data_IF_258324019442
#
_entry.id   IF_258324019442
#
_cell.length_a   1.000
_cell.length_b   1.000
_cell.length_c   1.000
_cell.angle_alpha   90.00
_cell.angle_beta   90.00
_cell.angle_gamma   90.00
#
_symmetry.space_group_name_H-M   'P 1'
#
loop_
_entity.id
_entity.type
_entity.pdbx_description
1 polymer ?
#
# COMPACT_ATOMS: atom_id res chain seq x y z
N UNK A 1 10.42 -24.60 0.86
CA UNK A 1 9.01 -23.74 0.02
C UNK A 1 7.82 -25.09 0.07
N UNK A 2 6.77 -24.52 0.73
CA UNK A 2 5.11 -24.85 1.36
C UNK A 2 4.18 -23.98 0.97
N UNK A 3 3.24 -23.71 0.53
CA UNK A 3 1.96 -24.48 -0.02
C UNK A 3 1.93 -24.87 -1.08
N UNK A 4 1.45 -25.66 -2.00
CA UNK A 4 0.56 -25.78 -3.47
C UNK A 4 -0.70 -25.84 -4.05
N UNK A 5 -1.63 -25.93 -3.26
CA UNK A 5 -2.93 -25.70 -3.13
C UNK A 5 -3.50 -25.41 -1.65
N UNK A 6 -5.09 -25.33 -1.57
CA UNK A 6 -5.57 -24.65 0.08
C UNK A 6 -5.77 -26.59 0.73
N UNK A 7 -5.37 -26.14 1.67
CA UNK A 7 -6.02 -27.11 2.61
C UNK A 7 -7.17 -27.69 2.73
N UNK A 8 -8.16 -26.62 2.14
CA UNK A 8 -9.59 -26.69 1.63
C UNK A 8 -10.05 -26.50 0.87
N UNK A 9 -11.41 -27.62 0.21
CA UNK A 9 -11.68 -27.19 -1.16
C UNK A 9 -13.10 -26.60 -1.34
N UNK A 10 -13.45 -25.84 -0.39
CA UNK A 10 -14.66 -25.28 0.07
C UNK A 10 -14.96 -23.94 -0.57
N UNK A 11 -16.22 -23.32 -0.25
CA UNK A 11 -16.33 -21.73 -0.35
C UNK A 11 -15.02 -20.69 1.20
N UNK A 12 -14.61 -19.94 0.47
CA UNK A 12 -13.64 -19.39 1.37
C UNK A 12 -14.32 -18.65 2.00
N UNK A 13 -14.48 -18.32 3.45
CA UNK A 13 -15.04 -16.92 4.00
C UNK A 13 -14.02 -15.66 3.92
N UNK A 14 -14.62 -14.84 4.74
CA UNK A 14 -13.60 -13.53 4.82
C UNK A 14 -12.42 -13.51 5.71
N UNK A 15 -13.32 -14.19 6.71
CA UNK A 15 -12.44 -14.83 8.04
C UNK A 15 -11.18 -15.94 7.40
N UNK A 16 -11.08 -16.52 6.79
CA UNK A 16 -10.26 -17.71 6.18
C UNK A 16 -8.98 -17.14 5.09
N UNK A 17 -10.25 -16.01 4.58
CA UNK A 17 -9.02 -15.09 3.71
C UNK A 17 -8.20 -14.11 4.60
N UNK A 18 -8.91 -13.56 5.94
CA UNK A 18 -7.63 -12.97 6.82
C UNK A 18 -6.93 -13.72 7.58
N UNK A 19 -7.05 -14.89 7.81
CA UNK A 19 -6.04 -15.78 8.03
C UNK A 19 -4.88 -16.48 7.10
N UNK A 20 -5.03 -16.89 6.04
CA UNK A 20 -4.61 -17.00 4.88
C UNK A 20 -3.36 -16.09 4.58
N UNK A 21 -3.98 -14.31 4.49
CA UNK A 21 -3.20 -13.19 4.02
C UNK A 21 -2.67 -12.54 5.26
N UNK A 22 -2.52 -12.95 6.43
CA UNK A 22 -2.29 -12.58 7.86
C UNK A 22 -1.05 -12.15 8.12
N UNK A 23 -0.22 -10.95 8.26
CA UNK A 23 0.78 -10.89 8.26
C UNK A 23 1.71 -11.83 9.58
N UNK A 24 2.93 -11.99 9.66
CA UNK A 24 3.76 -13.29 10.67
C UNK A 24 3.57 -11.91 12.24
N UNK A 25 3.09 -12.54 13.23
CA UNK A 25 3.06 -12.31 14.52
C UNK A 25 4.82 -11.82 15.31
N UNK A 26 4.30 -10.81 15.88
CA UNK A 26 5.39 -10.23 16.55
C UNK A 26 6.85 -9.67 15.63
N UNK A 27 6.43 -8.50 14.63
CA UNK A 27 7.47 -7.99 13.31
C UNK A 27 8.73 -7.21 14.07
N UNK A 28 9.38 -7.44 14.48
CA UNK A 28 10.92 -6.83 15.13
C UNK A 28 11.17 -5.82 13.63
N UNK A 29 11.44 -5.96 12.51
CA UNK A 29 11.39 -5.17 11.04
C UNK A 29 10.34 -5.61 9.76
N UNK A 30 10.17 -4.28 9.12
CA UNK A 30 9.51 -4.31 8.04
C UNK A 30 8.94 -5.80 7.51
N UNK A 31 7.60 -5.99 7.40
CA UNK A 31 7.31 -7.13 6.70
C UNK A 31 6.05 -6.67 4.97
N UNK A 32 7.19 -7.02 3.64
CA UNK A 32 6.49 -6.54 2.88
C UNK A 32 6.09 -7.60 1.86
N UNK A 33 4.52 -7.51 2.05
CA UNK A 33 3.49 -8.25 1.29
C UNK A 33 2.95 -7.79 -0.33
N UNK A 34 3.59 -8.57 -1.61
CA UNK A 34 3.62 -7.35 -2.44
C UNK A 34 2.52 -8.31 -3.25
N UNK A 35 1.70 -7.14 -3.72
CA UNK A 35 0.20 -7.55 -4.47
C UNK A 35 0.20 -7.43 -6.07
N UNK A 36 0.07 -8.30 -7.00
CA UNK A 36 0.13 -7.76 -8.09
C UNK A 36 -0.71 -8.98 -9.23
N UNK A 37 -1.43 -8.07 -10.24
CA UNK A 37 -2.18 -8.69 -11.05
C UNK A 37 -0.90 -9.18 -12.55
N UNK A 38 -1.19 -10.28 -13.35
CA UNK A 38 -0.87 -10.06 -14.31
C UNK A 38 -1.26 -11.15 -15.41
N UNK A 39 -1.69 -11.46 -16.75
CA UNK A 39 -2.15 -11.93 -17.75
C UNK A 39 -1.37 -13.31 -17.90
N UNK A 40 -2.22 -14.23 -18.13
CA UNK A 40 -0.88 -15.62 -18.26
C UNK A 40 0.49 -15.66 -19.28
N UNK A 41 0.57 -14.41 -20.47
CA UNK A 41 1.75 -14.06 -20.65
C UNK A 41 2.56 -13.15 -19.93
N UNK A 42 2.38 -12.55 -18.94
CA UNK A 42 3.05 -11.63 -18.09
C UNK A 42 2.69 -10.47 -18.60
N UNK A 43 2.21 -9.78 -19.22
CA UNK A 43 1.12 -8.66 -18.71
C UNK A 43 0.96 -8.19 -17.49
N UNK A 44 1.29 -6.39 -17.02
CA UNK A 44 0.38 -6.21 -16.01
C UNK A 44 0.13 -4.95 -16.22
N UNK A 45 -0.58 -5.09 -17.16
CA UNK A 45 -1.27 -3.79 -17.63
C UNK A 45 -1.93 -4.13 -19.16
N UNK A 46 -3.41 -3.21 -18.81
CA UNK A 46 -4.23 -3.28 -20.27
C UNK A 46 -4.61 -1.91 -20.37
N UNK A 47 -4.21 -1.05 -21.66
CA UNK A 47 -4.44 0.31 -21.61
C UNK A 47 -4.13 1.17 -20.60
N UNK A 48 -2.82 0.96 -20.09
CA UNK A 48 -1.74 1.67 -19.12
C UNK A 48 -2.41 1.51 -17.71
N UNK A 49 -3.35 0.84 -17.47
CA UNK A 49 -4.03 0.68 -15.81
C UNK A 49 -4.07 -1.42 -16.13
N UNK A 50 -4.17 -1.96 -14.16
CA UNK A 50 -3.71 -3.17 -13.82
C UNK A 50 -5.60 -3.63 -14.19
N UNK A 51 -6.69 -2.64 -13.90
CA UNK A 51 -7.57 -2.63 -13.77
C UNK A 51 -8.37 -3.56 -15.30
N UNK A 52 -8.21 -3.78 -15.97
CA UNK A 52 -8.14 -4.57 -17.49
C UNK A 52 -8.02 -6.12 -17.03
N UNK A 53 -6.78 -5.84 -16.05
CA UNK A 53 -6.43 -7.81 -16.09
C UNK A 53 -7.21 -8.15 -14.24
N UNK A 54 -8.04 -7.11 -13.80
CA UNK A 54 -8.71 -7.75 -12.47
C UNK A 54 -9.80 -7.88 -12.53
N UNK A 55 -10.35 -8.91 -11.67
CA UNK A 55 -11.89 -9.36 -11.31
C UNK A 55 -12.79 -9.71 -10.02
N UNK A 56 -13.58 -10.01 -9.79
CA UNK A 56 -14.37 -9.52 -8.33
C UNK A 56 -13.22 -10.43 -7.47
N UNK A 57 -12.99 -11.52 -7.46
CA UNK A 57 -11.95 -11.75 -5.78
C UNK A 57 -10.36 -10.96 -6.23
N UNK A 58 -10.22 -10.76 -7.13
CA UNK A 58 -8.95 -9.98 -7.35
C UNK A 58 -8.67 -8.60 -6.09
N UNK A 59 -10.25 -8.33 -6.74
CA UNK A 59 -10.34 -7.02 -5.83
C UNK A 59 -10.35 -7.26 -4.26
N UNK A 60 -11.12 -8.20 -4.05
CA UNK A 60 -11.53 -8.33 -2.79
C UNK A 60 -9.79 -9.20 -1.67
N UNK A 61 -8.64 -9.82 -2.47
CA UNK A 61 -7.29 -9.83 -2.07
C UNK A 61 -7.36 -8.44 -1.98
N UNK A 62 -6.99 -7.79 -3.23
CA UNK A 62 -6.69 -6.09 -3.04
C UNK A 62 -7.21 -5.59 -2.01
N UNK A 63 -8.10 -5.13 -1.63
CA UNK A 63 -8.92 -4.52 -0.45
C UNK A 63 -8.85 -5.06 0.74
N UNK A 64 -8.35 -6.66 1.36
CA UNK A 64 -8.54 -7.21 2.02
C UNK A 64 -6.70 -7.02 2.44
N UNK A 65 -5.80 -6.59 1.54
CA UNK A 65 -4.53 -6.42 1.67
C UNK A 65 -3.94 -4.92 2.76
N UNK A 66 -5.02 -4.01 2.17
CA UNK A 66 -5.07 -2.65 2.96
C UNK A 66 -5.76 -2.94 4.14
N UNK A 67 -6.53 -3.75 4.46
CA UNK A 67 -7.31 -3.99 5.50
C UNK A 67 -6.23 -4.10 6.47
N UNK A 68 -5.26 -5.58 6.19
CA UNK A 68 -4.66 -6.06 6.99
C UNK A 68 -2.63 -5.10 7.03
N UNK A 69 -2.44 -4.39 6.55
CA UNK A 69 -1.43 -3.41 6.58
C UNK A 69 -1.80 -2.64 7.29
N UNK A 70 -0.78 -1.94 8.07
CA UNK A 70 -0.09 -0.60 8.41
C UNK A 70 -0.27 0.26 7.78
N UNK A 71 0.64 0.21 6.75
CA UNK A 71 0.69 1.23 5.11
C UNK A 71 0.99 0.56 4.14
N UNK A 72 0.05 1.49 2.95
CA UNK A 72 0.16 1.16 1.61
C UNK A 72 1.28 1.66 1.17
N UNK A 73 2.21 0.67 0.18
CA UNK A 73 3.18 0.95 -0.38
C UNK A 73 3.65 1.24 -2.20
N UNK A 74 3.45 2.28 -2.83
CA UNK A 74 3.10 2.53 -3.82
C UNK A 74 4.16 3.72 -4.09
N UNK A 75 4.68 3.47 -5.83
CA UNK A 75 5.10 4.40 -6.66
C UNK A 75 4.85 5.27 -7.57
N UNK A 76 4.88 6.67 -7.23
CA UNK A 76 4.40 7.66 -8.30
C UNK A 76 3.83 7.39 -9.64
N UNK A 77 4.66 6.51 -10.08
CA UNK A 77 3.66 6.39 -11.36
C UNK A 77 2.29 5.84 -11.42
N UNK A 78 2.49 4.21 -10.76
CA UNK A 78 1.19 3.64 -10.41
C UNK A 78 0.06 4.50 -9.72
N UNK A 79 0.97 5.61 -8.55
CA UNK A 79 -0.40 6.57 -7.93
C UNK A 79 -0.69 7.73 -8.90
N UNK A 80 -0.15 8.58 -9.62
CA UNK A 80 -1.19 8.74 -10.59
C UNK A 80 -1.92 8.22 -11.98
N UNK A 81 -1.30 7.31 -12.32
CA UNK A 81 -1.79 6.31 -13.73
C UNK A 81 -3.71 6.03 -13.09
N UNK A 82 -3.79 5.28 -11.91
CA UNK A 82 -4.87 4.98 -11.07
C UNK A 82 -5.43 6.02 -10.36
N UNK A 83 -5.11 7.06 -10.47
CA UNK A 83 -5.60 8.37 -9.20
C UNK A 83 -5.80 7.95 -7.78
N UNK A 84 -4.94 7.78 -7.42
CA UNK A 84 -4.75 7.01 -6.24
C UNK A 84 -5.00 7.88 -5.37
N UNK A 85 -6.17 8.31 -3.90
CA UNK A 85 -6.64 8.56 -3.07
C UNK A 85 -6.68 7.78 -1.82
N UNK A 86 -6.64 8.72 -0.84
CA UNK A 86 -6.79 8.35 0.61
C UNK A 86 -7.38 6.75 0.89
N UNK A 87 -7.40 6.10 2.24
CA UNK A 87 -8.35 4.57 1.74
C UNK A 87 -9.65 5.80 2.66
N UNK A 88 -10.63 4.88 1.91
CA UNK A 88 -11.80 5.52 2.61
C UNK A 88 -11.98 4.19 3.77
N UNK A 89 -12.36 5.51 4.51
CA UNK A 89 -12.75 5.18 6.39
C UNK A 89 -14.37 4.59 6.62
N UNK A 90 -14.69 3.47 5.67
CA UNK A 90 -16.28 2.74 5.42
C UNK A 90 -16.28 2.38 6.68
N UNK A 91 -17.57 1.74 6.99
CA UNK A 91 -17.91 1.08 8.52
C UNK A 91 -17.40 -0.20 8.89
N UNK A 92 -17.19 -1.24 7.84
CA UNK A 92 -17.35 -2.09 7.21
C UNK A 92 -15.66 -2.39 7.62
N UNK A 93 -15.07 -1.59 6.84
CA UNK A 93 -13.48 -1.97 7.13
C UNK A 93 -12.76 -1.28 8.36
N UNK A 94 -13.50 -0.28 9.26
CA UNK A 94 -13.05 0.17 10.14
C UNK A 94 -13.52 -0.98 11.35
N UNK A 95 -14.52 -1.47 11.11
CA UNK A 95 -15.14 -2.76 12.13
C UNK A 95 -14.03 -3.57 12.02
N UNK A 96 -13.75 -4.32 10.77
CA UNK A 96 -12.53 -5.42 10.14
C UNK A 96 -11.46 -4.90 11.07
N UNK A 97 -11.07 -3.50 11.07
CA UNK A 97 -9.44 -3.31 11.35
C UNK A 97 -9.85 -3.29 12.86
N UNK A 98 -10.53 -2.47 13.66
CA UNK A 98 -10.67 -2.60 14.95
C UNK A 98 -10.35 -4.01 15.59
N UNK A 99 -11.61 -4.96 14.75
CA UNK A 99 -11.36 -6.24 15.15
C UNK A 99 -9.63 -7.68 15.20
N UNK A 100 -9.07 -6.67 14.45
CA UNK A 100 -7.57 -6.95 14.26
C UNK A 100 -6.84 -6.46 14.95
N UNK A 101 -7.06 -5.13 15.54
CA UNK A 101 -6.01 -4.67 16.66
C UNK A 101 -5.60 -3.20 16.09
N UNK A 102 -6.34 -2.90 14.93
CA UNK A 102 -5.53 -1.65 14.28
C UNK A 102 -6.68 -0.03 14.81
N UNK A 103 -6.28 0.91 14.78
CA UNK A 103 -6.59 2.02 14.53
C UNK A 103 -7.09 2.88 13.15
N UNK A 104 -8.03 3.06 13.08
CA UNK A 104 -8.58 4.03 11.73
C UNK A 104 -8.31 2.87 10.60
N UNK A 105 -7.77 3.94 9.22
CA UNK A 105 -7.12 3.87 7.94
C UNK A 105 -5.75 3.66 7.70
N UNK A 106 -4.87 2.67 6.97
CA UNK A 106 -3.40 3.12 6.58
C UNK A 106 -3.25 4.25 5.93
N UNK A 107 -2.36 4.78 6.37
CA UNK A 107 -1.77 5.89 5.03
C UNK A 107 -1.07 5.30 3.71
N UNK A 108 -1.06 5.50 2.43
CA UNK A 108 -0.54 5.53 1.57
C UNK A 108 1.18 6.18 1.25
N UNK A 109 2.21 5.33 1.12
CA UNK A 109 3.31 5.99 1.32
C UNK A 109 3.32 5.98 -0.37
N UNK A 110 4.04 6.99 -0.98
CA UNK A 110 4.10 7.07 -2.50
C UNK A 110 5.60 7.38 -2.39
N UNK A 111 6.36 6.53 -3.18
CA UNK A 111 7.56 6.43 -3.52
C UNK A 111 7.69 7.46 -4.74
N UNK A 112 9.06 8.24 -4.23
CA UNK A 112 9.24 9.41 -5.86
C UNK A 112 10.58 9.78 -5.43
N UNK A 113 11.49 9.91 -6.31
CA UNK A 113 12.64 10.08 -6.63
C UNK A 113 12.51 12.10 -6.15
N UNK A 114 11.91 12.58 -7.35
CA UNK A 114 11.96 13.88 -7.60
C UNK A 114 10.80 14.57 -6.52
N UNK A 115 9.54 13.95 -5.77
CA UNK A 115 8.66 14.72 -5.03
C UNK A 115 7.54 15.45 -6.68
N UNK A 116 7.79 14.81 -7.38
CA UNK A 116 7.01 15.42 -8.68
C UNK A 116 5.49 14.26 -8.36
N UNK A 117 4.68 15.21 -7.67
CA UNK A 117 3.22 14.57 -7.53
C UNK A 117 2.29 16.11 -6.80
N UNK A 118 1.19 15.99 -7.87
CA UNK A 118 0.04 17.00 -7.83
C UNK A 118 -0.27 17.15 -6.43
N UNK A 119 -0.38 18.48 -5.00
CA UNK A 119 -0.44 18.47 -4.74
C UNK A 119 -1.80 18.88 -4.47
N UNK A 120 -2.43 19.16 -5.09
CA UNK A 120 -4.00 19.08 -5.54
C UNK A 120 -4.54 17.87 -5.56
N UNK A 121 -4.23 16.57 -5.66
CA UNK A 121 -4.60 15.37 -6.63
C UNK A 121 -5.43 14.78 -5.28
N UNK A 122 -6.06 13.67 -5.16
CA UNK A 122 -7.19 12.94 -4.78
C UNK A 122 -6.03 12.40 -3.35
N UNK A 123 -5.00 11.87 -3.76
CA UNK A 123 -4.37 11.83 -2.98
C UNK A 123 -3.87 12.90 -1.56
N UNK A 124 -4.24 14.00 -1.91
CA UNK A 124 -3.67 14.55 -0.75
C UNK A 124 -4.87 15.40 -0.53
N UNK A 125 -6.42 15.49 -1.21
CA UNK A 125 -7.52 15.82 -0.74
C UNK A 125 -8.05 15.24 -0.77
N UNK A 126 -8.68 13.85 -0.94
CA UNK A 126 -9.04 12.54 -0.12
C UNK A 126 -8.70 12.09 0.17
N UNK A 127 -8.35 12.54 1.13
CA UNK A 127 -7.67 11.53 2.46
C UNK A 127 -8.38 11.62 4.20
N UNK A 128 -7.94 10.99 5.16
CA UNK A 128 -8.24 11.05 6.51
C UNK A 128 -7.43 10.97 6.98
N UNK A 129 -6.31 10.20 6.34
CA UNK A 129 -4.62 9.76 7.56
C UNK A 129 -3.84 10.75 6.34
N UNK A 130 -3.01 11.69 6.82
CA UNK A 130 -1.82 12.11 6.11
C UNK A 130 -1.11 11.06 4.75
N UNK A 131 -0.98 11.15 3.80
CA UNK A 131 -0.21 10.90 2.64
C UNK A 131 1.61 10.59 3.06
N UNK A 132 2.34 9.25 3.20
CA UNK A 132 3.45 9.80 3.62
C UNK A 132 4.07 9.90 2.13
N UNK A 133 5.44 10.64 1.50
CA UNK A 133 5.99 10.60 0.63
C UNK A 133 7.37 10.44 1.44
N UNK A 134 8.01 8.77 0.29
CA UNK A 134 9.52 9.08 0.27
C UNK A 134 9.59 9.54 -0.78
N UNK A 135 10.88 10.29 -0.81
CA UNK A 135 11.62 10.27 -1.69
C UNK A 135 13.53 11.03 -0.95
N UNK A 136 13.60 11.61 -2.05
CA UNK A 136 15.47 11.78 -1.27
C UNK A 136 15.51 13.14 -0.60
N UNK A 137 16.80 13.13 0.08
CA UNK A 137 17.30 14.50 0.06
C UNK A 137 17.24 15.86 -0.53
N UNK A 138 17.77 15.64 -1.84
CA UNK A 138 17.56 16.92 -2.64
C UNK A 138 15.96 17.41 -3.57
N UNK A 139 15.29 16.33 -2.79
CA UNK A 139 13.95 16.53 -3.66
C UNK A 139 12.85 17.66 -2.61
N UNK A 140 12.93 18.11 -3.76
CA UNK A 140 12.00 19.63 -3.20
C UNK A 140 10.46 19.14 -2.42
N UNK A 141 9.85 19.33 -1.31
CA UNK A 141 8.71 18.56 -0.89
C UNK A 141 7.94 19.67 -0.06
N UNK A 142 8.33 21.43 -0.47
CA UNK A 142 6.98 22.10 0.34
C UNK A 142 6.05 21.83 -0.27
N UNK A 143 5.53 21.83 -1.77
CA UNK A 143 4.50 22.13 -1.86
C UNK A 143 3.25 20.44 -1.40
N UNK A 144 4.21 19.65 -1.18
CA UNK A 144 3.44 18.55 -0.60
C UNK A 144 2.79 18.85 1.07
N UNK A 145 4.68 19.12 1.38
CA UNK A 145 4.42 19.04 3.13
C UNK A 145 3.32 20.29 3.18
N UNK A 146 3.26 21.33 2.60
CA UNK A 146 2.20 22.32 2.34
C UNK A 146 0.24 21.73 2.19
N UNK A 147 0.47 20.48 1.68
CA UNK A 147 -0.74 19.76 1.57
C UNK A 147 -0.64 18.85 2.20
N UNK A 148 -0.49 18.81 3.09
CA UNK A 148 -0.43 17.79 4.75
C UNK A 148 0.27 16.45 4.50
N UNK A 149 0.99 16.17 3.59
CA UNK A 149 1.77 15.23 3.44
C UNK A 149 2.95 15.18 4.67
N UNK A 150 3.59 13.96 5.09
CA UNK A 150 4.46 13.55 6.04
C UNK A 150 5.80 13.23 4.83
N UNK A 151 6.87 13.65 5.28
CA UNK A 151 7.78 13.17 3.90
C UNK A 151 9.23 12.20 4.97
N UNK A 152 9.33 11.03 4.12
CA UNK A 152 10.14 10.77 4.76
C UNK A 152 11.63 11.04 3.50
N UNK A 153 12.38 10.89 3.66
CA UNK A 153 13.85 11.27 2.97
C UNK A 153 14.82 9.78 3.09
N UNK A 154 14.76 9.24 2.28
CA UNK A 154 15.05 7.79 2.83
C UNK A 154 16.68 8.15 0.97
N UNK A 155 17.86 8.62 1.38
CA UNK A 155 18.46 8.19 0.25
C UNK A 155 18.85 9.84 -0.55
N UNK A 156 19.90 9.69 -0.95
CA UNK A 156 20.67 11.42 -1.11
C UNK A 156 20.34 11.80 -3.17
N UNK A 157 20.31 10.93 -3.70
CA UNK A 157 20.20 11.37 -5.30
C UNK A 157 18.98 10.35 -5.63
N UNK A 158 19.05 9.46 -5.11
CA UNK A 158 17.62 8.16 -5.85
C UNK A 158 17.74 7.62 -4.28
N UNK A 159 16.16 7.17 -4.05
CA UNK A 159 15.45 6.44 -3.33
C UNK A 159 16.65 5.05 -2.91
N UNK A 160 16.70 4.92 -1.44
CA UNK A 160 17.42 3.69 -0.64
C UNK A 160 16.09 3.24 0.10
N UNK A 161 15.49 2.16 -0.61
CA UNK A 161 14.18 1.88 -0.11
C UNK A 161 14.58 0.50 0.70
N UNK A 162 15.74 -0.36 1.19
CA UNK A 162 15.94 -0.77 2.75
C UNK A 162 15.94 0.08 3.87
N UNK A 163 16.42 1.53 3.45
CA UNK A 163 16.51 2.36 4.29
C UNK A 163 15.13 3.00 4.70
N UNK A 164 14.24 3.20 3.38
CA UNK A 164 13.26 3.25 3.39
C UNK A 164 11.91 2.34 4.38
N UNK A 165 12.14 1.51 4.39
CA UNK A 165 11.58 0.41 5.20
C UNK A 165 11.74 0.17 6.69
N UNK A 166 13.48 0.53 6.70
CA UNK A 166 13.35 1.12 8.46
C UNK A 166 12.70 2.09 8.96
N UNK A 167 12.73 3.20 8.31
CA UNK A 167 12.03 4.50 8.46
C UNK A 167 11.03 4.18 9.02
N UNK A 168 9.82 3.54 8.15
CA UNK A 168 8.36 3.23 8.34
C UNK A 168 8.42 2.00 9.26
N UNK A 169 9.20 1.53 9.68
CA UNK A 169 9.15 0.40 10.65
C UNK A 169 9.54 0.77 12.05
N UNK A 170 10.68 1.84 11.97
CA UNK A 170 10.60 2.98 13.28
C UNK A 170 9.47 3.49 13.69
N UNK A 171 8.39 3.92 12.61
CA UNK A 171 7.31 4.37 13.05
C UNK A 171 6.05 3.56 13.37
N UNK A 172 6.57 2.21 13.35
CA UNK A 172 5.55 1.07 13.77
C UNK A 172 4.91 0.82 12.68
N UNK A 173 4.77 1.31 11.19
CA UNK A 173 4.53 0.53 10.10
C UNK A 173 5.03 -0.23 9.25
N UNK A 174 5.21 -1.57 10.33
CA UNK A 174 6.27 -2.39 9.70
C UNK A 174 5.39 -3.53 8.59
N UNK A 175 3.68 -3.69 8.96
CA UNK A 175 3.04 -4.39 8.04
C UNK A 175 2.66 -3.75 6.83
N UNK A 176 3.21 -4.14 5.46
CA UNK A 176 3.33 -3.10 4.22
C UNK A 176 2.55 -3.75 3.24
N UNK A 177 1.51 -3.20 2.43
CA UNK A 177 0.88 -3.76 1.58
C UNK A 177 1.69 -3.23 0.31
N UNK A 178 2.50 -3.75 -0.38
CA UNK A 178 2.93 -3.32 -2.32
C UNK A 178 2.35 -3.36 -3.10
N UNK A 179 1.57 -2.44 -3.97
CA UNK A 179 0.82 -1.88 -5.03
C UNK A 179 0.99 -1.80 -6.19
N UNK A 180 2.96 -1.69 -6.38
CA UNK A 180 3.24 -1.80 -7.28
C UNK A 180 4.29 -0.12 -7.99
N UNK A 181 4.14 0.07 -8.63
CA UNK A 181 5.18 1.29 -9.00
C UNK A 181 5.25 2.25 -10.06
#
# INVERSE_FOLDING_TARGET
>A
MRSVWPLSTGELTGEDLEGIYAYPANLDRAWVQVNFVASADGAVEVDTTSAGLSHTADRRVFLLGRDLADVILVGAGTARAEDYRGVVAGPKRLDRRRRLGFTGVPPIAVVTRTADLDPASRLFTETVVPPIVVTTESADTGALEAAGASVLRAGTADVDLPHALDLLGERGLRRIACEGG
#
